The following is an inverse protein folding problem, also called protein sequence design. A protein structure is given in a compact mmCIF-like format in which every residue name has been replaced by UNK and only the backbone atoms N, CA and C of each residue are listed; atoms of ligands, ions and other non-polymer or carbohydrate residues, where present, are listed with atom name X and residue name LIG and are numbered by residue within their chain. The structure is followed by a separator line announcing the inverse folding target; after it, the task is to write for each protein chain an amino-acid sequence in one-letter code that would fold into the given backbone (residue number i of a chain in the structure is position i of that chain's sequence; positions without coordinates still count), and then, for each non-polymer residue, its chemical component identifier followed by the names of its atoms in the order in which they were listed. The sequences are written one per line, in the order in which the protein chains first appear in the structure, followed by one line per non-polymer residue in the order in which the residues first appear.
data_IF_769193682525
#
_entry.id   IF_769193682525
#
_cell.length_a   1.000
_cell.length_b   1.000
_cell.length_c   1.000
_cell.angle_alpha   90.00
_cell.angle_beta   90.00
_cell.angle_gamma   90.00
#
_symmetry.space_group_name_H-M   'P 1'
#
loop_
_entity.id
_entity.type
_entity.pdbx_description
1 polymer ?
#
# COMPACT_ATOMS: atom_id res chain seq x y z
N UNK A 1 -11.71 7.15 -10.44
CA UNK A 1 -10.64 5.68 -11.00
C UNK A 1 -10.12 4.74 -9.56
N UNK A 2 -9.80 3.75 -9.89
CA UNK A 2 -9.69 2.49 -8.68
C UNK A 2 -7.72 3.35 -8.49
N UNK A 3 -7.57 3.40 -7.00
CA UNK A 3 -6.50 3.54 -6.57
C UNK A 3 -5.37 1.89 -7.00
N UNK A 4 -4.22 2.47 -7.18
CA UNK A 4 -3.55 1.29 -7.36
C UNK A 4 -2.46 1.10 -6.24
N UNK A 5 -2.59 -0.08 -5.94
CA UNK A 5 -1.10 -0.93 -5.11
C UNK A 5 -0.33 -2.04 -4.70
N UNK A 6 1.04 -1.50 -5.13
CA UNK A 6 1.80 -2.80 -5.65
C UNK A 6 2.44 -3.14 -3.52
N UNK A 7 2.08 -4.60 -3.54
CA UNK A 7 2.23 -5.34 -2.54
C UNK A 7 3.35 -6.40 -2.58
N UNK A 8 3.80 -7.11 -1.47
CA UNK A 8 4.60 -7.88 -1.42
C UNK A 8 3.88 -9.26 -2.35
N UNK A 9 4.75 -10.38 -2.98
CA UNK A 9 3.83 -11.48 -3.40
C UNK A 9 4.42 -12.89 -2.45
N UNK A 10 3.85 -13.62 -2.68
CA UNK A 10 4.54 -14.84 -1.48
C UNK A 10 6.11 -15.27 -2.50
N UNK A 11 6.42 -15.78 -1.37
CA UNK A 11 8.43 -16.14 -1.66
C UNK A 11 7.54 -17.95 -2.64
N UNK A 12 8.06 -17.44 -3.71
CA UNK A 12 8.03 -19.32 -4.55
C UNK A 12 6.52 -18.68 -5.05
N UNK A 13 5.26 -18.49 -4.74
CA UNK A 13 3.88 -18.20 -5.43
C UNK A 13 3.78 -16.66 -5.76
N UNK A 14 4.23 -16.13 -7.06
CA UNK A 14 4.05 -14.96 -7.29
C UNK A 14 2.49 -14.14 -7.91
N UNK A 15 1.90 -14.94 -7.58
CA UNK A 15 0.45 -14.50 -8.17
C UNK A 15 -0.46 -15.06 -6.70
N UNK A 16 0.18 -15.09 -5.83
CA UNK A 16 -0.25 -15.08 -4.45
C UNK A 16 0.13 -13.95 -3.23
N UNK A 17 -0.78 -13.27 -2.68
CA UNK A 17 -0.40 -11.89 -1.69
C UNK A 17 0.58 -13.25 -0.89
N UNK A 18 1.47 -11.73 -0.68
CA UNK A 18 2.65 -12.46 0.72
C UNK A 18 2.57 -12.08 1.99
N UNK A 19 3.62 -11.91 2.82
CA UNK A 19 3.74 -11.56 4.23
C UNK A 19 4.12 -10.22 4.66
N UNK A 20 3.58 -9.20 3.78
CA UNK A 20 4.56 -8.09 4.33
C UNK A 20 3.46 -7.36 5.17
N UNK A 21 3.27 -7.12 6.46
CA UNK A 21 3.11 -6.33 7.48
C UNK A 21 2.85 -5.38 7.07
N UNK A 22 2.73 -4.48 6.17
CA UNK A 22 3.07 -2.77 5.93
C UNK A 22 2.37 -3.15 4.88
N UNK A 23 2.41 -4.08 4.01
CA UNK A 23 1.46 -4.09 2.55
C UNK A 23 -0.01 -4.48 3.48
N UNK A 24 -0.11 -5.32 4.25
CA UNK A 24 -1.21 -5.88 5.00
C UNK A 24 -1.83 -4.29 5.49
N UNK A 25 -1.11 -3.69 6.21
CA UNK A 25 -1.99 -1.99 6.82
C UNK A 25 -2.33 -1.51 5.84
N UNK A 26 -1.85 -1.37 4.46
CA UNK A 26 -2.12 -0.65 3.96
C UNK A 26 -3.49 -0.91 3.47
N UNK A 27 -3.96 -2.43 2.91
CA UNK A 27 -5.12 -3.42 2.33
C UNK A 27 -6.05 -3.24 3.27
N UNK A 28 -5.86 -3.28 4.65
CA UNK A 28 -7.17 -3.08 5.78
C UNK A 28 -7.43 -1.77 5.48
N UNK A 29 -6.58 -0.53 5.26
CA UNK A 29 -7.05 0.59 5.67
C UNK A 29 -7.87 1.00 3.93
N UNK A 30 -7.33 0.41 3.19
CA UNK A 30 -8.56 0.48 2.03
C UNK A 30 -9.83 -0.20 2.01
N UNK A 31 -9.31 -1.89 2.82
CA UNK A 31 -10.56 -2.45 3.22
C UNK A 31 -11.98 -1.94 3.63
N UNK A 32 -11.40 -0.96 5.07
CA UNK A 32 -12.23 -0.98 5.95
C UNK A 32 -12.93 0.73 5.25
N UNK A 33 -12.03 1.24 4.56
CA UNK A 33 -12.55 2.26 4.13
C UNK A 33 -13.56 2.40 3.06
N UNK A 34 -13.75 1.17 2.55
CA UNK A 34 -14.21 0.69 1.00
C UNK A 34 -13.85 1.69 -0.13
N UNK A 35 -12.38 1.84 -0.38
CA UNK A 35 -12.03 2.21 -1.42
C UNK A 35 -11.53 1.32 -2.54
N UNK A 36 -11.96 1.15 -3.56
CA UNK A 36 -11.88 0.52 -4.79
C UNK A 36 -10.27 0.67 -5.13
N UNK A 37 -9.61 -0.20 -5.11
CA UNK A 37 -8.20 -0.65 -6.01
C UNK A 37 -8.02 -1.70 -6.32
N UNK A 38 -6.90 -1.57 -7.49
CA UNK A 38 -6.56 -2.72 -8.01
C UNK A 38 -4.96 -3.00 -7.70
N UNK A 39 -4.74 -4.35 -7.12
CA UNK A 39 -3.25 -4.78 -6.43
C UNK A 39 -2.84 -5.04 -7.70
N UNK A 40 -1.34 -4.85 -7.29
CA UNK A 40 -0.15 -5.66 -7.74
C UNK A 40 0.72 -6.25 -7.31
N UNK A 41 0.98 -7.49 -7.41
CA UNK A 41 1.61 -8.49 -7.02
C UNK A 41 2.95 -8.24 -7.10
N UNK A 42 4.29 -8.18 -6.10
CA UNK A 42 5.33 -7.83 -6.46
C UNK A 42 6.38 -9.20 -5.87
N UNK A 43 7.04 -9.50 -6.71
CA UNK A 43 8.19 -10.27 -6.68
C UNK A 43 9.27 -9.60 -6.02
N UNK A 44 9.52 -9.60 -4.95
CA UNK A 44 11.00 -8.53 -4.15
C UNK A 44 12.25 -9.69 -4.78
N UNK A 45 12.17 -10.89 -5.66
CA UNK A 45 13.61 -11.86 -5.15
C UNK A 45 13.59 -11.43 -6.76
N UNK A 46 12.22 -10.76 -7.83
CA UNK A 46 12.68 -10.92 -9.24
C UNK A 46 11.83 -9.30 -9.51
N UNK A 47 11.81 -8.23 -8.94
CA UNK A 47 11.53 -7.12 -9.37
C UNK A 47 10.89 -6.48 -10.70
N UNK A 48 9.83 -6.49 -10.96
CA UNK A 48 9.59 -5.92 -12.71
C UNK A 48 10.16 -4.85 -12.90
N UNK A 49 10.41 -4.75 -13.83
CA UNK A 49 11.13 -3.34 -14.27
C UNK A 49 10.64 -1.88 -14.01
N UNK A 50 8.88 -2.04 -14.43
CA UNK A 50 8.13 -1.13 -14.39
C UNK A 50 7.72 -0.49 -13.07
N UNK A 51 8.29 -1.69 -12.35
CA UNK A 51 8.12 -1.41 -10.93
C UNK A 51 9.14 -0.42 -9.82
N UNK A 52 10.25 -0.87 -10.69
CA UNK A 52 11.34 0.15 -10.09
C UNK A 52 11.50 1.39 -11.04
N UNK A 53 10.97 1.56 -11.89
CA UNK A 53 11.05 2.85 -12.98
C UNK A 53 10.04 3.65 -12.11
N UNK A 54 8.92 3.36 -11.71
CA UNK A 54 7.99 3.89 -10.58
C UNK A 54 8.91 4.27 -9.15
N UNK A 55 9.24 3.23 -8.47
CA UNK A 55 9.86 3.39 -7.14
C UNK A 55 11.15 2.78 -7.35
N UNK A 56 12.35 3.20 -7.48
CA UNK A 56 13.94 3.05 -7.41
C UNK A 56 14.29 2.45 -6.42
N UNK A 57 13.86 2.56 -4.96
CA UNK A 57 14.28 2.42 -4.04
C UNK A 57 13.64 0.66 -3.67
N UNK A 58 12.90 0.16 -4.79
CA UNK A 58 12.52 -1.39 -4.69
C UNK A 58 11.41 -1.96 -3.55
N UNK A 59 11.13 -0.88 -2.67
CA UNK A 59 10.39 -1.28 -1.35
C UNK A 59 9.10 -1.67 -1.15
N UNK A 60 8.10 -2.27 -0.86
CA UNK A 60 6.40 -2.36 -0.84
C UNK A 60 5.99 -2.39 0.38
N UNK A 61 4.54 -1.40 0.77
CA UNK A 61 3.51 -1.11 -0.55
C UNK A 61 4.28 0.21 -0.74
N UNK A 62 3.42 0.58 -1.99
CA UNK A 62 3.79 1.44 -2.99
C UNK A 62 1.78 1.92 -3.51
N UNK A 63 1.76 3.26 -3.22
CA UNK A 63 0.34 3.49 -3.58
C UNK A 63 0.56 4.21 -4.68
N UNK A 64 -0.07 4.17 -5.94
CA UNK A 64 -0.44 5.25 -6.60
C UNK A 64 -1.74 6.62 -6.12
N UNK A 65 -1.13 7.76 -5.78
CA UNK A 65 -2.05 9.06 -5.59
C UNK A 65 -2.04 10.60 -6.72
N UNK A 66 -2.97 10.27 -6.90
CA UNK A 66 -3.19 11.55 -8.54
C UNK A 66 -1.99 11.13 -9.57
N UNK A 67 -1.62 10.25 -9.84
CA UNK A 67 -0.76 10.09 -10.66
C UNK A 67 0.94 9.55 -10.06
N UNK A 68 0.82 9.93 -8.82
CA UNK A 68 2.47 9.90 -8.34
C UNK A 68 1.94 8.79 -6.95
N UNK A 69 3.43 7.69 -7.31
CA UNK A 69 3.75 6.44 -6.02
C UNK A 69 4.58 7.48 -5.02
N UNK A 70 3.26 6.97 -4.19
CA UNK A 70 4.00 7.20 -2.55
C UNK A 70 4.09 5.69 -2.09
N UNK A 71 5.48 5.53 -1.75
CA UNK A 71 6.03 4.82 -0.53
C UNK A 71 5.76 4.91 1.12
N UNK A 72 5.98 3.91 1.86
CA UNK A 72 5.80 4.46 3.59
C UNK A 72 4.37 4.08 3.97
N UNK A 73 4.45 2.58 4.59
CA UNK A 73 2.81 2.44 4.88
C UNK A 73 2.24 3.83 5.67
N UNK A 74 3.00 4.69 6.51
CA UNK A 74 2.43 5.20 7.46
C UNK A 74 1.65 6.91 6.65
N UNK A 75 3.25 7.08 5.66
CA UNK A 75 2.78 8.07 5.08
C UNK A 75 1.28 7.59 3.65
N UNK A 76 1.15 6.43 3.36
CA UNK A 76 0.35 5.83 2.76
C UNK A 76 -1.20 6.21 3.70
N UNK A 77 -1.40 5.49 4.73
CA UNK A 77 -2.47 5.04 5.62
C UNK A 77 -2.57 7.12 5.79
N UNK A 78 -1.92 7.64 6.33
CA UNK A 78 -2.06 9.13 6.13
C UNK A 78 -2.95 10.13 5.37
N UNK A 79 -2.32 9.11 4.31
CA UNK A 79 -3.23 10.05 2.62
C UNK A 79 -4.08 9.29 2.85
N UNK A 80 -4.54 8.39 2.76
CA UNK A 80 -5.96 7.69 2.58
C UNK A 80 -7.11 8.34 3.60
N UNK A 81 -6.45 8.65 4.90
CA UNK A 81 -7.30 9.39 5.60
C UNK A 81 -7.80 10.86 5.30
N UNK A 82 -6.67 11.36 4.92
CA UNK A 82 -7.38 12.72 4.69
C UNK A 82 -8.22 12.71 3.24
N UNK A 83 -7.85 11.84 2.45
CA UNK A 83 -8.61 11.54 0.88
C UNK A 83 -9.92 11.23 1.37
N UNK A 84 -9.81 9.96 1.91
CA UNK A 84 -10.84 9.21 2.28
C UNK A 84 -11.37 9.32 3.96
N UNK A 85 -11.74 10.43 4.46
CA UNK A 85 -11.99 10.94 6.13
C UNK A 85 -13.25 10.47 7.09
N UNK A 86 -14.22 9.26 6.04
CA UNK A 86 -15.19 8.78 6.47
C UNK A 86 -15.18 6.99 6.14
N UNK A 87 -15.47 5.91 6.82
CA UNK A 87 -15.54 5.90 7.98
C UNK A 87 -13.90 6.59 8.60
N UNK A 88 -13.97 7.62 9.72
CA UNK A 88 -12.71 7.65 10.21
C UNK A 88 -11.69 6.40 10.72
N UNK A 89 -10.36 6.07 10.91
CA UNK A 89 -9.26 5.58 11.30
C UNK A 89 -8.83 6.41 11.95
N UNK A 90 -8.26 7.64 12.14
CA UNK A 90 -8.01 8.03 13.22
C UNK A 90 -7.49 7.70 14.48
N UNK A 91 -6.36 7.31 14.70
CA UNK A 91 -5.72 6.67 16.33
C UNK A 91 -6.26 8.12 16.95
N UNK A 92 -6.73 8.40 18.15
CA UNK A 92 -6.15 9.07 19.16
C UNK A 92 -4.75 9.68 19.52
N UNK A 93 -4.37 10.87 19.66
CA UNK A 93 -2.73 10.88 20.03
C UNK A 93 -2.54 10.12 21.38
N UNK A 94 -3.11 10.23 22.14
CA UNK A 94 -2.78 9.35 23.62
C UNK A 94 -2.54 7.93 23.05
N UNK A 95 -3.28 7.48 22.60
CA UNK A 95 -2.95 5.89 21.89
C UNK A 95 -1.84 5.07 21.19
N UNK A 96 -1.24 6.54 20.36
CA UNK A 96 -0.49 6.72 19.16
C UNK A 96 0.79 6.44 19.66
N UNK A 97 1.67 5.14 19.09
CA UNK A 97 2.98 4.66 19.81
C UNK A 97 3.73 5.31 18.46
N UNK A 98 4.27 6.19 18.42
CA UNK A 98 5.35 6.55 17.42
C UNK A 98 5.08 8.24 18.55
#
# INVERSE_FOLDING_TARGET
MALEVCVKAAVGAPDHLGDCPFSQRVLLTLEEKKVPYQMHLIDIANKPKWFLEINPGGKVPVVKFDGKWVPDSDVITQILEKKYPKPSLVTPAEYASV
#
